data_IF_382662047934
#
_entry.id   IF_382662047934
#
_cell.length_a   1.000
_cell.length_b   1.000
_cell.length_c   1.000
_cell.angle_alpha   90.00
_cell.angle_beta   90.00
_cell.angle_gamma   90.00
#
_symmetry.space_group_name_H-M   'P 1'
#
loop_
_entity.id
_entity.type
_entity.pdbx_description
1 polymer ?
#
# COMPACT_ATOMS: atom_id res chain seq x y z
N UNK A 1 -13.79 5.08 -6.36
CA UNK A 1 -12.77 6.52 -7.40
C UNK A 1 -11.51 6.09 -7.21
N UNK A 2 -10.66 6.46 -8.41
CA UNK A 2 -9.22 6.57 -8.32
C UNK A 2 -9.05 8.00 -8.69
N UNK A 3 -8.21 8.54 -7.09
CA UNK A 3 -7.59 10.14 -7.42
C UNK A 3 -6.55 9.46 -7.50
N UNK A 4 -5.17 9.96 -8.73
CA UNK A 4 -4.17 10.33 -8.19
C UNK A 4 -3.72 11.97 -8.10
N UNK A 5 -3.26 11.97 -6.88
CA UNK A 5 -2.87 13.45 -7.10
C UNK A 5 -1.20 14.18 -7.06
N UNK A 6 -0.90 13.90 -8.02
CA UNK A 6 0.79 14.72 -8.48
C UNK A 6 0.87 15.78 -7.79
N UNK A 7 -0.09 16.55 -6.95
CA UNK A 7 0.49 17.94 -6.66
C UNK A 7 1.39 17.75 -4.95
N UNK A 8 0.70 16.52 -4.40
CA UNK A 8 1.20 16.03 -3.07
C UNK A 8 1.22 14.64 -2.74
N UNK A 9 2.03 14.40 -2.35
CA UNK A 9 3.09 12.95 -2.08
C UNK A 9 2.46 11.90 -1.66
N UNK A 10 0.62 12.25 -1.57
CA UNK A 10 -0.54 11.19 -1.24
C UNK A 10 -1.27 10.76 -2.30
N UNK A 11 -0.96 9.40 -2.41
CA UNK A 11 -1.95 8.78 -3.29
C UNK A 11 -2.51 7.81 -2.98
N UNK A 12 -4.18 8.23 -3.34
CA UNK A 12 -4.80 7.19 -2.79
C UNK A 12 -6.14 6.28 -4.05
N UNK A 13 -6.23 5.30 -3.03
CA UNK A 13 -7.16 4.44 -3.70
C UNK A 13 -8.68 4.05 -2.89
N UNK A 14 -9.49 4.58 -3.45
CA UNK A 14 -11.32 4.14 -2.71
C UNK A 14 -12.18 3.40 -3.58
N UNK A 15 -12.16 2.30 -2.80
CA UNK A 15 -13.19 1.31 -3.46
C UNK A 15 -14.32 0.68 -2.34
N UNK A 16 -15.08 0.07 -2.90
CA UNK A 16 -16.18 -0.42 -1.96
C UNK A 16 -15.42 -1.56 -1.00
N UNK A 17 -14.50 -1.73 -1.35
CA UNK A 17 -13.69 -3.11 -0.50
C UNK A 17 -12.66 -2.46 0.37
N UNK A 18 -12.29 -0.91 0.44
CA UNK A 18 -11.73 -0.53 1.11
C UNK A 18 -11.40 1.26 0.87
N UNK A 19 -10.38 1.48 1.59
CA UNK A 19 -9.08 2.54 1.72
C UNK A 19 -8.52 2.18 1.61
N UNK A 20 -6.83 2.62 0.83
CA UNK A 20 -5.89 2.72 1.16
C UNK A 20 -5.02 3.88 0.09
N UNK A 21 -4.33 4.48 1.12
CA UNK A 21 -3.57 5.80 1.50
C UNK A 21 -2.23 5.36 1.11
N UNK A 22 -1.64 6.02 -0.28
CA UNK A 22 -0.22 6.24 0.03
C UNK A 22 0.53 7.58 0.56
N UNK A 23 1.63 7.49 1.51
CA UNK A 23 2.40 8.85 1.14
C UNK A 23 4.06 8.26 0.60
N UNK A 24 4.38 8.77 -0.50
CA UNK A 24 5.24 8.71 -0.98
C UNK A 24 6.42 10.49 -1.03
N UNK A 25 7.13 10.26 -0.17
CA UNK A 25 8.33 11.50 -0.13
C UNK A 25 9.31 11.05 -1.19
N UNK A 26 10.53 11.76 -1.48
CA UNK A 26 11.59 11.30 -1.75
C UNK A 26 12.66 10.39 -0.83
N UNK A 27 12.20 10.43 0.84
CA UNK A 27 13.09 9.63 1.64
C UNK A 27 12.56 8.68 2.24
N UNK A 28 11.16 8.50 2.18
CA UNK A 28 10.29 7.42 2.81
C UNK A 28 9.26 7.06 2.00
N UNK A 29 8.30 6.10 2.32
CA UNK A 29 7.04 5.64 1.65
C UNK A 29 6.60 5.14 2.76
N UNK A 30 5.16 5.74 2.98
CA UNK A 30 4.25 4.72 3.50
C UNK A 30 2.84 4.50 3.51
N UNK A 31 2.80 3.03 4.06
CA UNK A 31 0.72 2.67 3.32
C UNK A 31 0.09 2.82 4.55
N UNK A 32 -1.04 3.11 4.64
CA UNK A 32 -2.24 2.71 5.35
C UNK A 32 -3.42 2.03 4.53
N UNK A 33 -3.59 0.97 4.78
CA UNK A 33 -4.51 0.38 4.31
C UNK A 33 -5.94 0.36 5.28
N UNK A 34 -7.11 0.45 5.16
CA UNK A 34 -8.35 0.02 6.06
C UNK A 34 -9.11 -0.94 4.63
N UNK A 35 -9.21 -2.34 4.90
CA UNK A 35 -10.18 -3.00 4.12
C UNK A 35 -11.66 -3.78 5.20
N UNK A 36 -12.30 -4.68 4.51
CA UNK A 36 -12.98 -5.77 4.70
C UNK A 36 -11.79 -6.90 5.74
N UNK A 37 -10.78 -6.99 5.29
CA UNK A 37 -9.71 -8.05 5.78
C UNK A 37 -8.95 -7.34 6.92
N UNK A 38 -9.33 -6.24 7.02
CA UNK A 38 -8.76 -5.48 8.45
C UNK A 38 -7.91 -4.46 8.28
N UNK A 39 -6.98 -3.36 9.05
CA UNK A 39 -6.32 -2.10 9.00
C UNK A 39 -4.77 -2.58 8.97
N UNK A 40 -4.04 -2.10 8.40
CA UNK A 40 -2.83 -2.04 8.32
C UNK A 40 -1.89 -0.70 7.98
N UNK A 41 -1.37 -0.08 8.86
CA UNK A 41 -0.04 0.56 8.21
C UNK A 41 1.48 0.52 8.48
N UNK A 42 1.95 0.26 7.22
CA UNK A 42 3.51 -0.12 6.96
C UNK A 42 4.58 1.06 6.24
N UNK A 43 5.51 0.87 6.44
CA UNK A 43 6.57 1.26 6.21
C UNK A 43 7.25 0.73 4.76
N UNK A 44 7.53 1.36 3.59
CA UNK A 44 7.97 0.98 2.50
C UNK A 44 8.95 1.30 1.67
N UNK A 45 9.54 1.06 1.08
CA UNK A 45 10.49 1.48 0.02
C UNK A 45 10.23 2.29 -1.27
N UNK A 46 10.98 3.76 -0.65
CA UNK A 46 10.33 4.23 -2.06
C UNK A 46 10.44 3.76 -3.04
N UNK A 47 9.93 4.30 -4.19
CA UNK A 47 9.55 3.60 -5.70
C UNK A 47 8.86 2.25 -5.61
N UNK A 48 8.58 1.83 -4.53
CA UNK A 48 7.62 0.93 -4.42
C UNK A 48 6.34 0.75 -5.52
N UNK A 49 6.31 0.08 -6.21
CA UNK A 49 5.41 -0.38 -7.33
C UNK A 49 4.02 -1.32 -7.10
N UNK A 50 4.03 -1.88 -5.83
CA UNK A 50 3.09 -2.84 -5.14
C UNK A 50 1.39 -2.44 -5.97
N UNK A 51 1.35 -1.26 -5.68
CA UNK A 51 -0.21 -0.69 -5.98
C UNK A 51 -0.24 -0.70 -7.14
N UNK A 52 0.54 -0.01 -8.34
CA UNK A 52 0.89 -0.18 -9.49
C UNK A 52 0.59 -1.78 -10.46
N UNK A 53 0.56 -2.53 -9.77
CA UNK A 53 1.48 -4.12 -10.08
C UNK A 53 -0.07 -5.05 -9.42
N UNK A 54 -0.81 -4.53 -8.74
CA UNK A 54 -1.94 -4.82 -8.47
C UNK A 54 -3.29 -4.61 -8.87
N UNK A 55 -3.10 -3.88 -9.69
CA UNK A 55 -4.19 -3.30 -10.69
C UNK A 55 -5.29 -2.47 -9.97
N UNK A 56 -4.50 -2.21 -8.27
CA UNK A 56 -5.47 -0.83 -8.08
C UNK A 56 -6.53 -1.87 -7.31
N UNK A 57 -6.43 -2.97 -6.51
CA UNK A 57 -7.36 -3.86 -5.51
C UNK A 57 -6.84 -3.90 -4.25
N UNK A 58 -7.55 -3.40 -3.52
CA UNK A 58 -7.45 -3.24 -1.97
C UNK A 58 -7.03 -3.97 -1.14
N UNK A 59 -7.88 -5.46 -1.37
CA UNK A 59 -7.49 -6.12 -0.85
C UNK A 59 -6.64 -7.39 -1.04
N UNK A 60 -6.05 -7.65 -2.62
CA UNK A 60 -4.87 -7.42 -2.80
C UNK A 60 -3.57 -7.26 -2.67
N UNK A 61 -3.43 -5.74 -2.65
CA UNK A 61 -2.49 -5.32 -1.91
C UNK A 61 -2.56 -5.73 -0.47
N UNK A 62 -3.39 -5.61 0.44
CA UNK A 62 -3.59 -5.97 1.48
C UNK A 62 -2.81 -7.18 1.86
N UNK A 63 -3.03 -8.62 0.94
CA UNK A 63 -2.73 -9.79 1.20
C UNK A 63 -0.76 -9.37 0.63
N UNK A 64 -0.87 -9.05 0.22
CA UNK A 64 0.71 -8.86 -0.80
C UNK A 64 1.47 -8.74 0.29
N UNK A 65 1.39 -7.19 0.58
CA UNK A 65 1.91 -6.82 2.11
C UNK A 65 1.89 -7.73 3.43
N UNK A 66 0.47 -8.25 3.35
CA UNK A 66 0.66 -9.02 4.90
C UNK A 66 1.55 -10.02 4.86
N UNK A 67 1.32 -11.07 3.20
CA UNK A 67 2.43 -12.03 3.15
C UNK A 67 4.43 -11.74 3.22
N UNK A 68 4.10 -10.51 2.65
CA UNK A 68 5.96 -10.10 2.80
C UNK A 68 6.22 -9.94 4.34
N UNK A 69 5.26 -9.55 5.02
CA UNK A 69 5.35 -9.52 6.70
C UNK A 69 5.89 -10.90 7.07
N UNK A 70 5.54 -12.15 6.86
CA UNK A 70 5.62 -12.97 7.32
C UNK A 70 6.56 -13.93 6.76
N UNK A 71 7.80 -13.32 6.27
CA UNK A 71 8.77 -13.79 6.04
C UNK A 71 10.08 -12.66 6.84
N UNK A 72 9.74 -13.03 8.24
CA UNK A 72 11.17 -12.68 9.00
C UNK A 72 12.09 -13.64 9.22
N UNK A 73 12.97 -13.45 8.47
CA UNK A 73 14.69 -13.98 7.96
C UNK A 73 14.53 -15.41 7.43
N UNK A 74 15.01 -15.46 6.52
CA UNK A 74 16.30 -16.45 5.69
C UNK A 74 17.28 -15.71 6.17
N UNK A 75 17.80 -15.51 7.21
CA UNK A 75 19.17 -14.96 7.13
C UNK A 75 19.81 -16.06 8.15
N UNK A 76 20.20 -17.37 7.05
CA UNK A 76 21.85 -17.95 7.10
C UNK A 76 21.90 -18.90 5.96
#
# INVERSE_FOLDING_TARGET
MKVYSERFPIKYLISEKGICLGVDTKRRSFLFIVCVLGLMFRQRNVGDKVVENLNYEVTDIYRAIASESQQPGELS
#
